data_IF_456653879856
#
_entry.id   IF_456653879856
#
_cell.length_a   1.000
_cell.length_b   1.000
_cell.length_c   1.000
_cell.angle_alpha   90.00
_cell.angle_beta   90.00
_cell.angle_gamma   90.00
#
_symmetry.space_group_name_H-M   'P 1'
#
loop_
_entity.id
_entity.type
_entity.pdbx_description
1 polymer ?
#
# COMPACT_ATOMS: atom_id res chain seq x y z
N UNK A 1 -3.32 15.41 -16.34
CA UNK A 1 -3.27 16.00 -17.72
C UNK A 1 -2.47 16.96 -18.17
N UNK A 2 -1.83 18.18 -17.14
CA UNK A 2 -0.99 18.46 -17.35
C UNK A 2 0.41 18.02 -17.47
N UNK A 3 0.75 16.92 -16.48
CA UNK A 3 1.72 15.55 -17.04
C UNK A 3 1.98 14.91 -18.39
N UNK A 4 0.16 14.36 -18.66
CA UNK A 4 0.72 13.78 -19.68
C UNK A 4 0.69 14.88 -21.11
N UNK A 5 0.87 16.49 -21.05
CA UNK A 5 0.65 17.12 -22.19
C UNK A 5 2.19 17.65 -22.14
N UNK A 6 2.99 17.46 -20.81
CA UNK A 6 4.00 17.81 -20.59
C UNK A 6 4.87 16.46 -20.63
N UNK A 7 4.83 15.61 -20.81
CA UNK A 7 5.28 14.21 -20.83
C UNK A 7 5.40 14.08 -22.21
N UNK A 8 6.50 12.81 -21.97
CA UNK A 8 6.80 12.13 -23.17
C UNK A 8 5.82 12.03 -24.72
N UNK A 9 4.52 11.76 -23.73
CA UNK A 9 3.52 11.29 -24.89
C UNK A 9 2.78 12.13 -25.59
N UNK A 10 2.98 13.53 -25.33
CA UNK A 10 2.95 14.89 -26.23
C UNK A 10 3.91 15.32 -26.71
N UNK A 11 4.69 15.90 -25.52
CA UNK A 11 5.60 17.66 -25.82
C UNK A 11 6.61 16.86 -25.50
N UNK A 12 6.91 15.79 -25.15
CA UNK A 12 8.05 15.53 -24.76
C UNK A 12 9.36 16.54 -23.93
N UNK A 13 8.70 17.25 -23.28
CA UNK A 13 9.53 18.35 -22.30
C UNK A 13 10.07 17.72 -21.15
N UNK A 14 9.69 16.58 -20.60
CA UNK A 14 9.77 16.13 -19.45
C UNK A 14 10.14 14.85 -19.67
N UNK A 15 11.62 14.05 -19.44
CA UNK A 15 11.34 12.66 -19.74
C UNK A 15 11.43 12.18 -18.02
N UNK A 16 10.85 11.09 -17.85
CA UNK A 16 10.61 10.26 -16.67
C UNK A 16 12.27 9.82 -15.91
N UNK A 17 12.53 10.59 -15.45
CA UNK A 17 13.87 10.18 -15.03
C UNK A 17 13.73 9.91 -13.67
N UNK A 18 14.85 9.55 -13.10
CA UNK A 18 14.71 8.59 -11.61
C UNK A 18 14.84 9.51 -10.77
N UNK A 19 14.72 10.94 -10.88
CA UNK A 19 14.50 12.04 -10.36
C UNK A 19 13.56 12.12 -9.61
N UNK A 20 12.53 12.13 -10.56
CA UNK A 20 11.13 12.56 -10.85
C UNK A 20 9.78 11.60 -10.83
N UNK A 21 10.94 10.22 -10.22
CA UNK A 21 10.15 9.19 -9.98
C UNK A 21 9.98 9.41 -8.86
N UNK A 22 11.20 9.41 -7.82
CA UNK A 22 11.72 9.45 -6.56
C UNK A 22 10.63 10.44 -5.62
N UNK A 23 10.42 11.54 -7.04
CA UNK A 23 9.80 13.21 -6.44
C UNK A 23 8.48 12.92 -5.83
N UNK A 24 7.72 11.99 -6.81
CA UNK A 24 6.44 11.22 -7.09
C UNK A 24 6.27 9.78 -5.91
N UNK A 25 6.76 9.34 -5.51
CA UNK A 25 7.07 8.09 -4.62
C UNK A 25 7.43 9.04 -3.20
N UNK A 26 7.72 9.84 -2.88
CA UNK A 26 7.66 10.54 -1.73
C UNK A 26 6.27 11.20 -1.61
N UNK A 27 5.58 12.03 -2.77
CA UNK A 27 4.40 12.88 -2.77
C UNK A 27 3.19 11.40 -2.70
N UNK A 28 3.29 10.40 -2.78
CA UNK A 28 2.36 9.39 -2.85
C UNK A 28 2.58 8.96 -1.07
N UNK A 29 3.75 8.73 -0.55
CA UNK A 29 3.64 8.61 0.56
C UNK A 29 3.38 9.53 1.47
N UNK A 30 3.71 10.47 1.51
CA UNK A 30 3.14 11.83 2.01
C UNK A 30 1.70 11.69 1.78
N UNK A 31 1.11 11.65 0.98
CA UNK A 31 -0.39 11.64 0.73
C UNK A 31 -0.65 10.53 1.65
N UNK A 32 -0.89 9.31 1.71
CA UNK A 32 -1.16 8.33 2.56
C UNK A 32 -0.97 8.32 3.89
N UNK A 33 -0.06 9.02 4.17
CA UNK A 33 0.45 9.66 5.45
C UNK A 33 -0.81 10.26 6.24
N UNK A 34 -0.81 11.71 5.50
CA UNK A 34 -1.94 12.59 5.47
C UNK A 34 -3.36 11.28 5.41
N UNK A 35 -4.11 10.79 4.97
CA UNK A 35 -5.56 10.00 4.81
C UNK A 35 -4.93 9.39 5.99
N UNK A 36 -3.55 8.53 6.51
CA UNK A 36 -3.74 8.00 7.91
C UNK A 36 -4.13 9.17 9.13
N UNK A 37 -3.74 9.79 8.82
CA UNK A 37 -4.29 11.02 10.03
C UNK A 37 -5.60 11.62 9.80
N UNK A 38 -6.02 11.64 9.08
CA UNK A 38 -7.61 12.01 8.61
C UNK A 38 -8.61 10.16 9.07
N UNK A 39 -7.90 9.63 9.47
CA UNK A 39 -8.44 8.17 9.56
C UNK A 39 -8.81 7.53 10.99
N UNK A 40 -10.03 7.06 11.09
CA UNK A 40 -10.70 7.07 12.68
C UNK A 40 -10.19 5.43 12.68
N UNK A 41 -9.12 5.47 13.66
CA UNK A 41 -9.23 4.02 13.66
C UNK A 41 -10.32 2.98 14.17
N UNK A 42 -10.88 3.53 15.00
CA UNK A 42 -12.55 2.51 15.67
C UNK A 42 -13.04 2.66 14.85
N UNK A 43 -13.45 3.21 13.46
CA UNK A 43 -14.58 3.06 12.73
C UNK A 43 -13.36 2.07 11.46
N UNK A 44 -12.02 1.94 11.82
CA UNK A 44 -11.36 1.11 10.22
C UNK A 44 -11.31 -0.52 11.48
N UNK A 45 -11.66 -1.01 12.49
CA UNK A 45 -11.91 -1.88 13.17
C UNK A 45 -13.11 -2.03 13.11
N UNK A 46 -13.99 -1.17 13.38
CA UNK A 46 -15.77 -1.73 12.83
C UNK A 46 -15.86 -2.11 11.31
N UNK A 47 -15.29 -1.62 10.41
CA UNK A 47 -15.65 -2.14 9.38
C UNK A 47 -14.84 -3.05 8.73
N UNK A 48 -13.56 -3.61 9.30
CA UNK A 48 -12.64 -4.37 9.02
C UNK A 48 -13.47 -5.83 8.22
N UNK A 49 -14.49 -6.49 9.06
CA UNK A 49 -14.87 -7.59 8.33
C UNK A 49 -15.44 -7.26 6.80
N UNK A 50 -16.15 -6.38 6.48
CA UNK A 50 -16.54 -5.89 5.53
C UNK A 50 -15.59 -5.30 4.69
N UNK A 51 -14.62 -4.48 4.83
CA UNK A 51 -13.67 -4.42 4.14
C UNK A 51 -12.72 -5.85 3.58
N UNK A 52 -12.70 -7.04 4.58
CA UNK A 52 -12.12 -8.05 4.14
C UNK A 52 -12.70 -8.48 2.85
N UNK A 53 -14.27 -8.47 3.19
CA UNK A 53 -14.64 -8.86 1.54
C UNK A 53 -15.05 -8.39 0.50
N UNK A 54 -14.77 -7.13 0.42
CA UNK A 54 -14.33 -6.08 -0.44
C UNK A 54 -12.94 -6.51 -0.90
N UNK A 55 -12.40 -6.46 -0.04
CA UNK A 55 -10.25 -6.61 -0.95
C UNK A 55 -10.21 -7.70 -1.57
N UNK A 56 -11.51 -9.25 -0.58
CA UNK A 56 -11.15 -10.57 -1.15
C UNK A 56 -11.74 -10.80 -2.36
N UNK A 57 -13.02 -9.78 -2.80
CA UNK A 57 -13.79 -9.41 -4.08
C UNK A 57 -13.08 -9.09 -5.23
N UNK A 58 -12.38 -7.64 -4.64
CA UNK A 58 -11.21 -6.95 -5.76
C UNK A 58 -10.23 -7.50 -6.11
N UNK A 59 -9.69 -8.74 -5.25
CA UNK A 59 -8.62 -9.66 -5.82
C UNK A 59 -9.10 -11.03 -6.82
N UNK A 60 -10.21 -11.73 -6.30
CA UNK A 60 -10.08 -12.67 -6.82
C UNK A 60 -11.10 -12.29 -8.29
N UNK A 61 -11.72 -11.35 -8.14
CA UNK A 61 -12.70 -11.01 -9.76
C UNK A 61 -11.26 -10.46 -10.99
N UNK A 62 -10.14 -9.66 -10.81
CA UNK A 62 -9.67 -8.80 -11.97
C UNK A 62 -8.53 -10.76 -11.94
N UNK A 63 -8.31 -11.17 -10.75
CA UNK A 63 -7.00 -12.73 -10.78
C UNK A 63 -7.93 -13.70 -11.99
N UNK A 64 -9.08 -13.73 -11.54
CA UNK A 64 -10.54 -14.68 -12.43
C UNK A 64 -10.36 -14.17 -13.81
N UNK A 65 -10.28 -13.04 -14.22
CA UNK A 65 -11.10 -11.77 -15.31
C UNK A 65 -9.61 -11.83 -16.46
N UNK A 66 -8.35 -12.15 -15.50
CA UNK A 66 -7.10 -11.75 -16.52
C UNK A 66 -6.82 -12.96 -16.62
N UNK A 67 -6.80 -13.87 -15.83
CA UNK A 67 -6.73 -15.85 -16.36
C UNK A 67 -7.56 -15.65 -17.33
N UNK A 68 -8.84 -16.23 -17.19
CA UNK A 68 -9.38 -16.06 -18.43
C UNK A 68 -9.58 -15.48 -19.72
N UNK A 69 -9.14 -14.42 -19.31
CA UNK A 69 -9.10 -13.15 -20.68
C UNK A 69 -7.86 -13.93 -21.74
N UNK A 70 -6.39 -14.23 -20.64
CA UNK A 70 -5.31 -14.57 -21.21
C UNK A 70 -5.38 -15.87 -22.20
N UNK A 71 -5.80 -17.09 -21.28
CA UNK A 71 -6.50 -18.22 -21.55
C UNK A 71 -7.00 -17.93 -23.21
N UNK A 72 -8.05 -17.37 -23.33
CA UNK A 72 -8.90 -17.01 -24.23
C UNK A 72 -8.23 -16.44 -25.23
N UNK A 73 -6.97 -15.41 -25.41
CA UNK A 73 -6.36 -14.72 -26.22
C UNK A 73 -5.30 -15.73 -26.79
N UNK A 74 -5.00 -16.70 -25.99
CA UNK A 74 -4.14 -17.36 -26.07
C UNK A 74 -4.73 -18.66 -27.35
N UNK A 75 -6.00 -18.83 -27.01
CA UNK A 75 -6.47 -20.27 -27.33
C UNK A 75 -7.05 -19.60 -28.90
N UNK A 76 -7.32 -17.87 -29.21
CA UNK A 76 -7.15 -17.47 -30.37
C UNK A 76 -6.52 -17.44 -31.87
N UNK A 77 -4.87 -17.24 -30.61
CA UNK A 77 -3.21 -16.66 -31.44
C UNK A 77 -2.66 -17.66 -30.68
N UNK A 78 -2.05 -18.85 -31.08
CA UNK A 78 -1.49 -19.98 -30.65
C UNK A 78 0.19 -19.60 -30.40
N UNK A 79 0.37 -18.67 -31.12
CA UNK A 79 1.48 -18.01 -31.25
C UNK A 79 2.12 -16.76 -29.79
N UNK A 80 1.01 -16.48 -29.74
CA UNK A 80 1.09 -15.55 -28.52
C UNK A 80 1.53 -16.37 -27.50
N UNK A 81 1.79 -17.40 -27.01
CA UNK A 81 2.16 -18.14 -26.27
C UNK A 81 3.68 -17.85 -26.01
N UNK A 82 4.60 -17.56 -24.72
CA UNK A 82 6.08 -17.09 -25.28
C UNK A 82 6.97 -17.95 -25.25
N UNK A 83 6.40 -19.34 -25.24
CA UNK A 83 7.32 -20.42 -25.21
C UNK A 83 7.40 -20.97 -24.03
N UNK A 84 6.66 -20.74 -22.87
CA UNK A 84 6.23 -20.99 -21.42
C UNK A 84 5.11 -21.83 -21.17
N UNK A 85 4.98 -22.08 -19.90
CA UNK A 85 3.49 -22.85 -19.43
C UNK A 85 1.93 -21.73 -19.73
N UNK A 86 1.27 -22.06 -20.26
CA UNK A 86 0.18 -20.57 -20.67
C UNK A 86 -0.33 -20.74 -19.29
N UNK A 87 -1.13 -21.69 -18.54
CA UNK A 87 -1.08 -21.57 -16.99
C UNK A 87 -0.82 -20.64 -16.36
N UNK A 88 0.75 -21.06 -16.30
CA UNK A 88 1.46 -19.47 -15.24
C UNK A 88 1.42 -18.51 -16.11
N UNK A 89 1.64 -18.57 -17.08
CA UNK A 89 1.29 -16.68 -17.71
C UNK A 89 0.10 -16.03 -17.63
N UNK A 90 -0.83 -16.88 -17.40
CA UNK A 90 -2.45 -16.55 -17.48
C UNK A 90 -2.65 -16.11 -15.86
N UNK A 91 -2.13 -17.11 -15.04
CA UNK A 91 -1.81 -16.84 -13.52
C UNK A 91 -1.01 -15.63 -13.36
N UNK A 92 0.04 -15.52 -14.18
CA UNK A 92 0.85 -13.94 -13.96
C UNK A 92 0.15 -13.08 -14.61
N UNK A 93 -0.67 -12.67 -15.19
CA UNK A 93 -1.46 -11.73 -15.94
C UNK A 93 -2.78 -11.38 -15.36
N UNK A 94 -3.63 -12.53 -14.95
CA UNK A 94 -4.33 -11.99 -13.78
C UNK A 94 -3.81 -11.80 -12.18
N UNK A 95 -2.42 -12.11 -11.85
CA UNK A 95 -2.13 -11.28 -10.95
C UNK A 95 -1.47 -9.68 -10.45
N UNK A 96 -1.11 -9.32 -11.96
CA UNK A 96 -0.96 -7.82 -12.22
C UNK A 96 -2.25 -7.29 -12.43
N UNK A 97 -3.14 -7.54 -12.99
CA UNK A 97 -4.52 -7.17 -12.77
C UNK A 97 -5.40 -7.01 -11.13
N UNK A 98 -4.92 -7.48 -10.58
CA UNK A 98 -5.29 -7.45 -8.95
C UNK A 98 -4.79 -6.42 -8.57
N UNK A 99 -3.41 -5.56 -8.79
CA UNK A 99 -3.14 -4.43 -8.50
C UNK A 99 -3.65 -2.78 -8.85
N UNK A 100 -4.02 -2.75 -7.73
CA UNK A 100 -4.91 -1.37 -7.71
C UNK A 100 -4.73 -0.42 -6.97
N UNK A 101 -4.61 0.87 -7.41
CA UNK A 101 -4.13 2.07 -7.07
C UNK A 101 -5.30 2.56 -6.10
N UNK A 102 -4.83 2.89 -5.17
CA UNK A 102 -5.45 3.13 -3.67
C UNK A 102 -5.67 4.80 -3.21
N UNK A 103 -4.03 5.59 -4.18
CA UNK A 103 -3.65 6.88 -4.07
C UNK A 103 -5.07 7.72 -4.67
N UNK A 104 -5.19 7.17 -5.82
CA UNK A 104 -6.38 7.88 -7.05
C UNK A 104 -7.62 8.16 -5.82
N UNK A 105 -8.21 7.17 -5.21
CA UNK A 105 -9.16 6.55 -4.67
C UNK A 105 -9.79 7.95 -3.46
N UNK A 106 -8.35 7.74 -2.67
CA UNK A 106 -8.37 8.42 -1.45
C UNK A 106 -8.65 9.89 -1.76
N UNK A 107 -8.02 10.37 -2.72
CA UNK A 107 -7.78 11.81 -3.27
C UNK A 107 -8.79 12.23 -3.73
N UNK A 108 -9.45 11.42 -4.52
CA UNK A 108 -11.20 11.31 -4.65
C UNK A 108 -11.99 11.78 -3.77
N UNK A 109 -11.92 10.62 -2.88
CA UNK A 109 -12.75 10.49 -1.80
C UNK A 109 -12.54 12.28 -0.41
N UNK A 110 -11.31 12.55 -0.83
CA UNK A 110 -10.87 13.77 -0.08
C UNK A 110 -11.11 14.70 -0.78
N UNK A 111 -11.11 14.91 -1.67
CA UNK A 111 -11.69 15.89 -2.20
C UNK A 111 -13.68 16.41 -2.32
N UNK A 112 -14.09 14.99 -2.53
CA UNK A 112 -15.56 15.09 -2.13
C UNK A 112 -15.68 15.11 -0.60
N UNK A 113 -15.05 15.03 -0.01
CA UNK A 113 -15.12 14.92 1.54
C UNK A 113 -16.12 13.80 2.19
N UNK A 114 -15.79 12.74 1.13
CA UNK A 114 -16.35 11.56 1.97
C UNK A 114 -15.33 10.56 2.22
N UNK A 115 -13.84 11.45 2.50
CA UNK A 115 -13.38 10.10 3.49
C UNK A 115 -13.53 9.63 4.62
N UNK A 116 -14.26 10.56 5.59
CA UNK A 116 -14.20 10.21 7.13
C UNK A 116 -15.57 9.51 7.13
N UNK A 117 -16.32 8.89 6.05
CA UNK A 117 -17.45 8.85 5.66
C UNK A 117 -17.24 6.97 6.40
N UNK A 118 -18.31 6.26 6.27
CA UNK A 118 -18.57 5.06 6.34
C UNK A 118 -18.25 3.81 5.53
N UNK A 119 -18.32 4.61 3.85
CA UNK A 119 -18.03 4.12 2.68
C UNK A 119 -16.38 4.02 2.22
N UNK A 120 -16.36 5.76 2.49
CA UNK A 120 -14.77 6.33 2.40
C UNK A 120 -13.62 4.83 3.31
N UNK A 121 -13.90 5.18 4.81
CA UNK A 121 -13.39 4.21 5.60
C UNK A 121 -13.52 3.31 5.10
N UNK A 122 -14.34 1.97 4.66
CA UNK A 122 -14.13 0.99 4.29
C UNK A 122 -13.75 0.77 2.87
N UNK A 123 -13.53 1.58 2.23
CA UNK A 123 -12.55 1.47 0.74
C UNK A 123 -11.12 1.97 1.36
N UNK A 124 -10.92 2.58 1.83
CA UNK A 124 -9.39 2.66 2.55
C UNK A 124 -9.19 1.25 3.25
N UNK A 125 -9.43 0.98 3.95
CA UNK A 125 -9.55 -0.63 4.36
C UNK A 125 -9.29 -1.54 3.56
N UNK A 126 -10.07 -1.82 2.96
CA UNK A 126 -10.26 -2.75 1.50
C UNK A 126 -8.88 -2.40 0.59
N UNK A 127 -8.77 -1.51 0.83
CA UNK A 127 -7.15 -1.29 0.11
C UNK A 127 -5.76 -1.31 0.70
N UNK A 128 -6.15 -1.13 1.67
CA UNK A 128 -4.68 -1.87 2.81
C UNK A 128 -4.41 -3.20 2.70
N UNK A 129 -5.90 -4.08 2.80
CA UNK A 129 -6.02 -5.53 2.84
C UNK A 129 -5.74 -6.08 1.62
N UNK A 130 -6.07 -5.30 0.73
CA UNK A 130 -5.95 -5.61 -1.14
C UNK A 130 -4.39 -5.65 -1.40
N UNK A 131 -3.49 -4.46 -0.91
CA UNK A 131 -1.98 -4.76 -0.93
C UNK A 131 -1.50 -5.96 -0.35
N UNK A 132 -1.98 -5.74 0.57
CA UNK A 132 -0.96 -7.59 1.55
C UNK A 132 -1.54 -8.80 0.85
N UNK A 133 -3.23 -8.63 0.37
CA UNK A 133 -2.96 -9.95 -0.21
C UNK A 133 -2.86 -9.78 -1.87
N UNK A 134 -2.44 -8.62 -2.38
CA UNK A 134 -1.96 -9.07 -3.56
C UNK A 134 -0.38 -9.55 -3.60
N UNK A 135 0.61 -8.80 -2.18
CA UNK A 135 1.63 -9.34 -2.14
C UNK A 135 2.25 -10.90 -1.91
N UNK A 136 0.81 -11.41 -1.15
CA UNK A 136 0.64 -13.27 -1.27
C UNK A 136 0.40 -13.77 -2.40
N UNK A 137 -0.38 -13.09 -3.29
CA UNK A 137 -0.49 -13.62 -4.32
C UNK A 137 0.47 -13.40 -4.80
N UNK A 138 1.09 -12.91 -5.20
CA UNK A 138 2.36 -12.42 -6.06
C UNK A 138 3.57 -13.59 -5.57
N UNK A 139 3.91 -13.70 -4.49
CA UNK A 139 4.81 -14.74 -4.42
C UNK A 139 4.53 -15.93 -4.38
N UNK A 140 3.25 -16.46 -3.96
CA UNK A 140 2.58 -17.69 -4.68
C UNK A 140 2.91 -18.17 -6.16
N UNK A 141 2.61 -16.98 -6.99
CA UNK A 141 2.73 -17.53 -8.36
C UNK A 141 3.73 -17.21 -8.78
N UNK A 142 5.07 -16.28 -8.31
CA UNK A 142 6.35 -16.07 -8.23
C UNK A 142 7.07 -17.88 -7.52
N UNK A 143 6.67 -18.28 -7.11
CA UNK A 143 7.20 -19.24 -5.77
C UNK A 143 6.45 -21.03 -7.18
N UNK A 144 5.57 -20.91 -7.45
CA UNK A 144 5.01 -21.65 -8.71
C UNK A 144 5.93 -21.59 -10.01
N UNK A 145 6.62 -20.66 -10.42
CA UNK A 145 7.75 -20.46 -11.38
C UNK A 145 8.67 -20.64 -11.08
N UNK A 146 9.33 -21.15 -10.17
CA UNK A 146 10.68 -21.58 -9.14
C UNK A 146 11.70 -20.16 -8.97
N UNK A 147 11.03 -19.10 -9.10
CA UNK A 147 11.65 -17.79 -8.87
C UNK A 147 12.23 -17.92 -7.46
N UNK A 148 13.76 -17.58 -7.70
CA UNK A 148 14.07 -17.10 -6.06
C UNK A 148 13.40 -15.83 -5.75
N UNK A 149 12.81 -15.87 -4.79
CA UNK A 149 12.39 -14.41 -4.45
C UNK A 149 13.52 -13.91 -3.61
N UNK A 150 14.06 -12.71 -4.30
CA UNK A 150 15.27 -11.78 -4.12
C UNK A 150 14.75 -10.52 -2.82
N UNK A 151 13.45 -10.81 -2.40
CA UNK A 151 12.92 -10.10 -1.80
C UNK A 151 13.13 -10.52 -0.15
N UNK A 152 14.47 -9.94 0.27
CA UNK A 152 15.03 -9.77 1.48
C UNK A 152 15.14 -10.93 2.38
N UNK A 153 15.40 -10.98 3.54
CA UNK A 153 15.72 -11.91 4.69
C UNK A 153 14.29 -12.41 4.75
N UNK A 154 14.51 -14.14 4.10
CA UNK A 154 14.43 -15.07 4.36
C UNK A 154 14.05 -15.83 5.78
N UNK A 155 12.80 -15.78 6.33
CA UNK A 155 12.98 -16.09 7.71
C UNK A 155 12.75 -17.73 7.74
N UNK A 156 12.06 -18.33 7.13
CA UNK A 156 11.50 -20.26 7.24
C UNK A 156 12.04 -20.44 5.83
N UNK A 157 12.27 -20.19 4.60
CA UNK A 157 12.51 -20.54 3.52
C UNK A 157 11.11 -20.67 3.13
N UNK A 158 10.31 -20.65 3.35
CA UNK A 158 8.84 -20.81 2.34
C UNK A 158 8.15 -19.35 2.37
N UNK A 159 8.48 -19.34 0.93
CA UNK A 159 7.62 -18.40 0.22
C UNK A 159 6.78 -17.66 1.45
N UNK A 160 5.39 -17.94 1.12
CA UNK A 160 4.25 -17.46 1.31
C UNK A 160 3.88 -17.99 3.47
N UNK A 161 5.06 -18.22 4.01
CA UNK A 161 5.19 -18.71 5.20
C UNK A 161 5.84 -16.92 5.87
N UNK A 162 6.81 -16.88 5.00
CA UNK A 162 7.80 -15.56 4.95
C UNK A 162 6.92 -14.41 5.13
N UNK A 163 5.48 -14.13 4.11
CA UNK A 163 4.74 -12.90 4.25
C UNK A 163 4.37 -13.17 5.18
N UNK A 164 3.67 -14.33 5.64
CA UNK A 164 2.30 -14.00 6.72
C UNK A 164 3.70 -13.67 7.64
N UNK A 165 4.49 -14.13 8.35
CA UNK A 165 5.57 -13.62 9.25
C UNK A 165 5.56 -12.26 9.28
N UNK A 166 6.10 -11.81 7.91
CA UNK A 166 6.58 -10.29 7.98
C UNK A 166 5.67 -9.65 8.19
N UNK A 167 4.38 -9.80 7.70
CA UNK A 167 3.35 -8.90 8.16
C UNK A 167 2.44 -8.72 9.44
N UNK A 168 2.53 -10.11 10.35
CA UNK A 168 2.62 -9.77 12.02
C UNK A 168 3.62 -9.29 12.26
N UNK A 169 5.05 -9.38 12.10
CA UNK A 169 5.91 -8.64 12.47
C UNK A 169 5.75 -7.18 12.68
N UNK A 170 5.63 -6.56 11.43
CA UNK A 170 5.26 -5.37 10.94
C UNK A 170 3.93 -5.21 11.76
N UNK A 171 2.93 -5.55 11.64
CA UNK A 171 1.81 -5.32 12.50
C UNK A 171 2.44 -5.03 14.10
N UNK A 172 3.11 -5.75 14.77
CA UNK A 172 3.56 -6.15 16.07
C UNK A 172 4.53 -4.92 16.18
N UNK A 173 5.29 -4.65 15.11
CA UNK A 173 6.45 -3.44 15.18
C UNK A 173 5.72 -1.96 15.31
N UNK A 174 4.43 -1.78 14.09
CA UNK A 174 3.44 -0.77 14.53
C UNK A 174 2.77 -0.28 15.79
N UNK A 175 2.12 -1.47 16.28
CA UNK A 175 1.70 -1.05 17.76
C UNK A 175 3.08 -0.83 18.68
N UNK A 176 3.92 -1.64 18.90
CA UNK A 176 5.92 -1.39 19.68
C UNK A 176 5.77 0.26 19.31
N UNK A 177 5.78 0.49 18.16
CA UNK A 177 6.42 1.97 17.76
C UNK A 177 5.24 2.77 18.03
N UNK A 178 3.69 2.36 17.59
CA UNK A 178 2.61 3.80 18.56
C UNK A 178 2.86 3.90 19.80
N UNK A 179 2.75 3.04 20.58
CA UNK A 179 2.86 2.69 22.05
C UNK A 179 4.14 3.81 22.48
N UNK A 180 5.18 3.77 22.08
CA UNK A 180 6.75 4.31 22.08
C UNK A 180 6.46 6.15 21.90
N UNK A 181 5.73 6.27 20.58
CA UNK A 181 5.27 7.52 20.09
C UNK A 181 4.63 8.04 21.34
N UNK A 182 2.99 7.05 21.34
CA UNK A 182 2.31 7.78 22.81
C UNK A 182 2.78 8.14 23.42
N UNK A 183 3.89 7.41 24.37
CA UNK A 183 4.85 8.11 25.74
C UNK A 183 5.56 8.75 25.13
N UNK A 184 6.24 9.07 23.95
CA UNK A 184 7.06 10.43 23.91
C UNK A 184 6.26 11.19 23.57
N UNK A 185 5.17 11.53 22.60
CA UNK A 185 4.41 12.72 22.76
C UNK A 185 3.83 13.14 23.76
N UNK A 186 3.22 12.13 24.87
CA UNK A 186 2.91 12.30 25.90
C UNK A 186 4.02 13.37 27.20
N UNK A 187 5.58 12.72 26.88
CA UNK A 187 6.14 13.32 27.40
C UNK A 187 7.25 14.96 27.49
N UNK A 188 6.65 14.93 25.39
CA UNK A 188 6.66 16.48 25.24
C UNK A 188 5.77 17.36 25.23
N UNK A 189 4.62 17.00 25.34
CA UNK A 189 3.23 17.76 25.46
C UNK A 189 3.21 18.25 26.71
N UNK A 190 4.34 17.39 27.76
CA UNK A 190 4.35 18.23 29.42
C UNK A 190 5.50 18.96 29.27
N UNK A 191 6.54 19.08 28.25
CA UNK A 191 7.46 19.83 28.27
C UNK A 191 7.24 20.80 27.60
N UNK A 192 6.80 21.00 26.21
CA UNK A 192 6.88 22.21 25.40
C UNK A 192 5.56 22.38 25.15
N UNK A 193 4.97 23.05 25.82
CA UNK A 193 3.20 24.10 25.92
C UNK A 193 3.63 25.21 24.26
N UNK A 194 2.74 24.85 23.08
CA UNK A 194 3.00 25.83 21.73
C UNK A 194 4.08 25.45 21.00
N UNK A 195 4.26 24.89 20.75
CA UNK A 195 5.75 24.92 19.16
C UNK A 195 5.17 24.01 18.19
N UNK A 196 5.27 24.37 17.35
CA UNK A 196 4.65 24.00 15.73
C UNK A 196 5.84 23.11 15.05
N UNK A 197 6.57 21.84 16.35
CA UNK A 197 7.48 21.43 15.93
C UNK A 197 6.45 19.65 15.61
N UNK A 198 5.58 19.16 16.09
CA UNK A 198 4.79 18.10 15.85
C UNK A 198 4.66 18.10 14.48
N UNK A 199 4.51 18.69 13.58
CA UNK A 199 4.79 17.70 12.18
C UNK A 199 5.53 17.29 11.59
N UNK A 200 6.86 18.01 12.18
CA UNK A 200 8.04 17.41 11.41
C UNK A 200 8.36 16.19 12.12
N UNK A 201 7.89 16.00 13.53
CA UNK A 201 7.95 14.65 13.73
C UNK A 201 7.42 13.48 13.54
N UNK A 202 6.12 14.16 13.22
CA UNK A 202 5.21 13.33 12.25
C UNK A 202 5.76 13.08 10.92
N UNK A 203 6.33 14.10 9.93
CA UNK A 203 6.94 13.64 8.86
C UNK A 203 7.86 12.60 9.10
N UNK A 204 8.75 13.14 9.98
CA UNK A 204 10.01 11.81 10.09
C UNK A 204 9.32 10.58 10.33
N UNK A 205 8.29 10.48 11.68
CA UNK A 205 7.88 8.93 11.83
C UNK A 205 6.99 8.75 10.42
N UNK A 206 6.62 9.28 9.23
CA UNK A 206 6.29 8.71 8.18
C UNK A 206 7.15 8.20 7.34
N UNK A 207 8.28 8.66 6.81
CA UNK A 207 9.08 8.29 6.18
C UNK A 207 10.17 6.92 6.84
N UNK A 208 10.14 7.37 7.95
CA UNK A 208 10.66 6.00 9.34
C UNK A 208 10.10 4.90 8.75
N UNK A 209 8.57 5.13 8.86
CA UNK A 209 7.87 3.73 9.30
C UNK A 209 7.39 3.16 7.77
N UNK A 210 7.65 3.96 6.19
CA UNK A 210 7.82 3.95 5.01
C UNK A 210 8.75 3.03 4.67
N UNK A 211 10.30 3.63 5.18
CA UNK A 211 11.33 2.55 4.94
C UNK A 211 11.69 1.61 5.49
N UNK A 212 11.03 1.52 7.16
CA UNK A 212 10.67 0.09 7.44
C UNK A 212 9.65 -0.94 7.01
N UNK A 213 8.88 -0.27 6.50
CA UNK A 213 7.61 -1.41 5.90
C UNK A 213 8.39 -1.98 4.53
N UNK A 214 9.12 -1.47 3.88
CA UNK A 214 9.45 -1.67 2.57
C UNK A 214 10.71 -2.55 2.77
N UNK A 215 11.87 -2.07 3.92
CA UNK A 215 13.46 -2.75 3.15
C UNK A 215 13.48 -3.44 4.34
N UNK A 216 12.28 -3.61 5.50
CA UNK A 216 12.38 -4.61 6.86
C UNK A 216 11.78 -5.77 6.43
N UNK A 217 10.18 -5.35 6.04
CA UNK A 217 9.02 -6.47 5.97
C UNK A 217 8.87 -6.76 4.84
N UNK A 218 9.11 -5.98 3.63
CA UNK A 218 9.19 -6.36 2.40
C UNK A 218 7.38 -5.93 1.90
N UNK A 219 6.90 -5.51 2.67
CA UNK A 219 5.79 -4.02 2.84
C UNK A 219 5.67 -3.06 1.78
N UNK A 220 4.34 -2.85 1.12
CA UNK A 220 4.49 -0.94 0.59
C UNK A 220 5.00 -0.59 0.93
N UNK A 221 5.68 1.03 0.68
CA UNK A 221 6.11 2.06 1.76
C UNK A 221 4.97 2.54 1.89
N UNK A 222 3.98 2.76 1.04
CA UNK A 222 2.48 3.44 1.25
C UNK A 222 1.82 3.01 2.63
N UNK A 223 1.84 1.66 2.67
CA UNK A 223 1.25 1.23 3.74
C UNK A 223 2.03 1.49 5.23
N UNK A 224 3.22 1.44 5.13
CA UNK A 224 3.92 2.00 6.55
C UNK A 224 4.00 3.46 6.69
N UNK A 225 3.64 4.37 5.59
CA UNK A 225 3.12 5.79 5.66
C UNK A 225 1.71 5.90 6.38
N UNK A 226 0.95 5.16 5.58
CA UNK A 226 -0.35 5.18 6.23
C UNK A 226 -0.82 4.83 7.77
N UNK A 227 -0.11 3.74 7.90
CA UNK A 227 -0.06 3.32 9.37
C UNK A 227 0.74 4.48 10.55
N UNK A 228 1.96 5.30 9.97
CA UNK A 228 2.07 6.53 10.93
C UNK A 228 1.01 7.45 11.15
N UNK A 229 0.43 7.93 10.22
CA UNK A 229 -0.71 8.83 10.22
C UNK A 229 -1.92 8.39 10.87
N UNK A 230 -2.26 6.92 11.16
CA UNK A 230 -3.23 6.33 12.19
C UNK A 230 -2.47 6.52 13.70
N UNK A 231 -1.32 5.95 13.77
CA UNK A 231 -0.56 6.21 15.01
C UNK A 231 -0.89 7.51 15.61
N UNK A 232 -0.80 8.39 14.77
CA UNK A 232 -0.84 9.90 15.18
C UNK A 232 -2.21 10.15 15.10
N UNK A 233 -3.42 9.69 14.65
CA UNK A 233 -4.90 10.34 14.72
C UNK A 233 -5.66 10.77 15.94
N UNK A 234 -4.85 9.82 16.73
CA UNK A 234 -5.09 9.81 17.95
C UNK A 234 -4.36 10.20 18.76
N UNK A 235 -3.79 11.11 18.74
CA UNK A 235 -2.80 12.41 19.03
C UNK A 235 -3.97 13.51 19.70
N UNK A 236 -4.43 14.41 20.80
CA UNK A 236 -4.73 15.26 20.60
C UNK A 236 -4.21 17.06 19.56
N UNK A 237 -3.20 16.53 19.00
CA UNK A 237 -2.96 18.01 18.07
C UNK A 237 -2.78 17.27 16.32
N UNK A 238 -3.35 16.37 16.51
CA UNK A 238 -3.23 15.37 15.29
C UNK A 238 -4.52 16.60 13.83
N UNK A 239 -4.62 17.56 14.31
CA UNK A 239 -5.45 18.68 13.69
C UNK A 239 -4.36 19.70 13.15
N UNK A 240 -3.00 19.65 13.66
CA UNK A 240 -2.13 20.60 13.74
C UNK A 240 -1.33 20.41 12.26
N UNK A 241 -1.40 19.03 12.32
CA UNK A 241 -0.26 18.29 11.45
C UNK A 241 -0.81 18.07 10.29
#
# INVERSE_FOLDING_TARGET
LAGLIIGQAVLGLVAADSFIKTLAEIGVVILMFSAGLETNLRDLLKTGPVALCVALAGVLVPLGGGFLMYNIYCSINPDAAMGGNVFNQALFIGTIMTATSVSITVQALRELGHLKSRIGTTIVSAAIIDDVIGIIVLTVVIGIEGGKDDSGFAITGQPIADVFIKTGLFIAFSFGVGFLMYFLFKFLDKKFYHQRRIPIFGLVLCFLMAYCAETFFGIADITGAYVAGIILCNLRDAEYI
#
